data_IF_148056711318
#
_entry.id   IF_148056711318
#
_cell.length_a   1.000
_cell.length_b   1.000
_cell.length_c   1.000
_cell.angle_alpha   90.00
_cell.angle_beta   90.00
_cell.angle_gamma   90.00
#
_symmetry.space_group_name_H-M   'P 1'
#
loop_
_entity.id
_entity.type
_entity.pdbx_description
1 polymer ?
#
# COMPACT_ATOMS: atom_id res chain seq x y z
N UNK A 1 21.85 -15.69 -9.37
CA UNK A 1 22.75 -14.75 -9.42
C UNK A 1 22.90 -14.14 -7.47
N UNK A 2 24.27 -14.69 -7.01
CA UNK A 2 25.02 -13.66 -5.97
C UNK A 2 25.50 -13.16 -6.45
N UNK A 3 25.69 -11.79 -5.97
CA UNK A 3 26.63 -10.53 -6.55
C UNK A 3 26.83 -9.91 -5.07
N UNK A 4 28.47 -8.89 -5.29
CA UNK A 4 28.53 -8.22 -4.29
C UNK A 4 28.19 -6.83 -4.76
N UNK A 5 27.56 -5.73 -3.91
CA UNK A 5 27.26 -4.36 -3.96
C UNK A 5 27.28 -4.25 -2.51
N UNK A 6 28.29 -2.72 -2.70
CA UNK A 6 28.54 -1.70 -1.64
C UNK A 6 27.59 -0.49 -1.04
N UNK A 7 27.48 0.21 -0.71
CA UNK A 7 26.39 1.18 -0.09
C UNK A 7 25.00 1.12 0.25
N UNK A 8 23.95 1.39 -0.73
CA UNK A 8 22.64 1.02 -0.34
C UNK A 8 22.50 -0.43 0.03
N UNK A 9 23.21 -1.13 -0.86
CA UNK A 9 22.30 -2.42 -0.33
C UNK A 9 22.59 -3.04 0.94
N UNK A 10 23.62 -2.59 1.79
CA UNK A 10 23.53 -2.65 3.26
C UNK A 10 22.67 -3.00 3.83
N UNK A 11 21.62 -1.71 3.43
CA UNK A 11 20.17 -1.33 4.44
C UNK A 11 18.91 -2.23 3.63
N UNK A 12 19.17 -2.84 2.61
CA UNK A 12 17.94 -4.06 1.92
C UNK A 12 17.78 -5.11 2.12
N UNK A 13 16.59 -5.66 2.48
CA UNK A 13 16.28 -7.07 2.96
C UNK A 13 17.00 -8.06 1.86
N UNK A 14 17.62 -7.91 0.75
CA UNK A 14 18.20 -8.85 -0.10
C UNK A 14 19.56 -9.03 0.39
N UNK A 15 20.51 -8.39 1.75
CA UNK A 15 21.59 -8.47 2.39
C UNK A 15 21.73 -9.57 3.28
N UNK A 16 20.28 -9.55 3.57
CA UNK A 16 20.33 -10.44 4.88
C UNK A 16 19.67 -12.15 4.73
N UNK A 17 20.99 -12.72 5.22
CA UNK A 17 21.50 -14.16 5.48
C UNK A 17 21.18 -15.13 6.51
N UNK A 18 20.86 -15.89 6.68
CA UNK A 18 20.68 -16.93 7.69
C UNK A 18 22.18 -18.21 7.78
N UNK A 19 23.01 -18.45 9.15
CA UNK A 19 23.76 -19.55 8.92
C UNK A 19 22.79 -20.70 9.79
N UNK A 20 23.01 -21.73 9.29
CA UNK A 20 22.26 -22.82 9.69
C UNK A 20 23.35 -23.53 10.11
N UNK A 21 23.66 -24.00 11.13
CA UNK A 21 24.56 -25.09 11.31
C UNK A 21 23.71 -26.72 10.92
N UNK A 22 24.90 -27.71 10.44
CA UNK A 22 24.35 -28.80 10.10
C UNK A 22 24.11 -29.85 11.30
N UNK A 23 23.54 -29.98 12.43
CA UNK A 23 23.00 -30.44 13.77
C UNK A 23 21.47 -30.32 13.98
N UNK A 24 21.34 -31.66 14.34
CA UNK A 24 20.33 -32.17 15.22
C UNK A 24 19.79 -31.62 16.48
N UNK A 25 20.90 -31.54 17.21
CA UNK A 25 20.46 -30.96 18.58
C UNK A 25 21.40 -29.89 18.62
N UNK A 26 20.92 -28.84 19.74
CA UNK A 26 21.83 -27.54 19.60
C UNK A 26 22.21 -26.58 18.58
N UNK A 27 21.30 -26.36 17.82
CA UNK A 27 21.08 -25.76 16.35
C UNK A 27 21.28 -24.34 16.46
N UNK A 28 21.00 -23.60 17.68
CA UNK A 28 21.53 -22.43 18.13
C UNK A 28 22.97 -22.22 18.93
N UNK A 29 23.81 -23.01 19.17
CA UNK A 29 24.79 -23.12 19.28
C UNK A 29 25.73 -22.37 19.32
N UNK A 30 27.02 -21.61 19.15
CA UNK A 30 27.79 -20.86 19.11
C UNK A 30 28.52 -21.03 17.79
N UNK A 31 29.00 -20.20 16.91
CA UNK A 31 29.49 -20.94 15.57
C UNK A 31 30.89 -21.17 15.71
N UNK A 32 31.58 -22.11 15.48
CA UNK A 32 33.00 -23.10 15.44
C UNK A 32 33.95 -22.19 14.29
N UNK A 33 34.97 -22.42 13.98
CA UNK A 33 35.61 -23.07 13.05
C UNK A 33 35.57 -24.31 12.68
N UNK A 34 36.06 -24.54 11.34
CA UNK A 34 35.50 -25.88 11.28
C UNK A 34 34.19 -26.80 11.37
N UNK A 35 32.95 -25.75 11.67
CA UNK A 35 31.63 -26.66 11.82
C UNK A 35 31.26 -26.54 10.43
N UNK A 36 30.47 -27.35 10.19
CA UNK A 36 29.72 -27.57 8.65
C UNK A 36 28.25 -26.78 9.20
N UNK A 37 27.75 -25.72 8.18
CA UNK A 37 26.92 -24.97 7.93
C UNK A 37 26.04 -24.99 6.45
N UNK A 38 24.36 -25.02 6.12
CA UNK A 38 24.52 -23.90 5.51
C UNK A 38 24.07 -22.43 5.65
N UNK A 39 24.13 -22.09 3.99
CA UNK A 39 23.68 -20.82 4.00
C UNK A 39 22.23 -20.21 3.36
N UNK A 40 21.35 -19.59 4.07
CA UNK A 40 20.22 -19.36 3.36
C UNK A 40 19.79 -17.97 3.64
N UNK A 41 18.95 -17.52 1.91
CA UNK A 41 18.83 -16.49 2.12
C UNK A 41 17.45 -15.99 2.71
N UNK A 42 17.21 -14.87 3.28
CA UNK A 42 15.94 -14.46 4.14
C UNK A 42 14.46 -14.24 3.45
N UNK A 43 14.47 -13.63 2.61
CA UNK A 43 13.34 -13.21 1.83
C UNK A 43 13.17 -13.88 0.29
N UNK A 44 13.98 -14.88 0.04
CA UNK A 44 13.97 -16.08 -1.35
C UNK A 44 13.56 -17.12 -0.39
N UNK A 45 14.18 -17.38 0.76
CA UNK A 45 14.17 -18.49 1.42
C UNK A 45 15.24 -19.51 0.71
N UNK A 46 15.72 -19.70 0.05
CA UNK A 46 16.66 -20.48 -0.87
C UNK A 46 17.90 -20.41 0.29
N UNK A 47 19.01 -21.81 -0.61
CA UNK A 47 19.87 -22.20 -0.01
C UNK A 47 21.22 -21.73 -0.81
N UNK A 48 22.28 -21.22 -0.56
CA UNK A 48 23.62 -21.04 -1.49
C UNK A 48 23.88 -22.19 -1.36
N UNK A 49 24.50 -22.28 -2.80
CA UNK A 49 25.06 -23.83 -2.90
C UNK A 49 26.26 -23.25 -4.26
N UNK A 50 26.97 -24.71 -4.33
CA UNK A 50 27.88 -24.96 -5.48
C UNK A 50 27.87 -25.91 -6.30
N UNK A 51 27.51 -25.40 -7.48
CA UNK A 51 27.94 -26.49 -8.66
C UNK A 51 28.51 -26.56 -9.35
N UNK A 52 29.86 -27.62 -9.52
CA UNK A 52 30.96 -27.22 -10.20
C UNK A 52 32.21 -26.02 -9.54
N UNK A 53 32.03 -25.34 -10.41
CA UNK A 53 32.49 -23.68 -9.78
C UNK A 53 31.37 -22.42 -10.00
N UNK A 54 30.27 -23.03 -9.80
CA UNK A 54 29.21 -21.73 -10.38
C UNK A 54 28.56 -21.82 -8.94
N UNK A 55 28.46 -20.47 -8.41
CA UNK A 55 27.49 -20.56 -7.25
C UNK A 55 26.07 -20.02 -7.70
N UNK A 56 25.36 -20.57 -6.82
CA UNK A 56 23.84 -20.78 -7.14
C UNK A 56 22.85 -20.84 -5.94
N UNK A 57 21.33 -20.48 -6.09
CA UNK A 57 20.34 -20.70 -4.94
C UNK A 57 19.60 -22.06 -5.38
N UNK A 58 19.16 -22.57 -4.53
CA UNK A 58 18.84 -23.77 -4.31
C UNK A 58 17.37 -23.48 -3.32
N UNK A 59 16.09 -23.85 -4.31
CA UNK A 59 15.05 -24.26 -3.30
C UNK A 59 15.07 -25.28 -2.20
N UNK A 60 14.14 -25.02 -1.55
CA UNK A 60 14.30 -25.86 -0.25
C UNK A 60 14.04 -27.66 -0.18
N UNK A 61 13.34 -27.81 -1.91
CA UNK A 61 13.04 -29.04 -2.21
C UNK A 61 14.45 -29.72 -2.80
N UNK A 62 15.11 -28.74 -3.49
CA UNK A 62 16.68 -29.46 -3.87
C UNK A 62 18.18 -29.11 -3.06
N UNK A 63 18.09 -28.87 -1.94
CA UNK A 63 19.08 -27.87 -1.54
C UNK A 63 19.49 -29.31 -0.40
N UNK A 64 20.28 -30.22 -1.58
CA UNK A 64 20.97 -30.91 -1.09
C UNK A 64 22.43 -31.11 -0.19
N UNK A 65 22.88 -31.85 0.98
CA UNK A 65 23.74 -31.05 1.85
C UNK A 65 25.19 -31.30 0.86
N UNK A 66 25.46 -32.15 0.26
CA UNK A 66 26.45 -31.97 -0.84
C UNK A 66 26.38 -30.81 -1.68
N UNK A 67 25.66 -30.18 -2.12
CA UNK A 67 25.82 -28.90 -2.79
C UNK A 67 25.86 -27.28 -1.80
N UNK A 68 25.08 -27.58 -0.52
CA UNK A 68 24.68 -26.56 0.08
C UNK A 68 25.55 -26.27 1.15
N UNK A 69 26.52 -27.24 1.55
CA UNK A 69 27.49 -27.50 3.11
C UNK A 69 28.75 -26.57 2.72
N UNK A 70 29.07 -25.98 3.79
CA UNK A 70 29.91 -24.93 3.99
C UNK A 70 30.58 -25.31 5.51
N UNK A 71 32.03 -24.18 5.32
CA UNK A 71 32.62 -24.39 6.23
C UNK A 71 33.41 -23.41 6.27
N UNK A 72 33.50 -22.77 7.86
CA UNK A 72 34.61 -21.28 7.94
C UNK A 72 36.18 -22.25 8.49
N UNK A 73 36.90 -21.21 8.02
CA UNK A 73 38.54 -21.05 8.44
C UNK A 73 38.63 -19.98 8.76
N UNK A 74 39.70 -20.04 9.81
CA UNK A 74 40.40 -18.71 9.84
C UNK A 74 41.44 -18.65 8.54
N UNK A 75 42.58 -19.23 8.24
CA UNK A 75 43.17 -18.92 7.20
C UNK A 75 42.95 -20.49 5.89
N UNK A 76 43.37 -20.04 4.82
CA UNK A 76 43.95 -21.26 3.78
C UNK A 76 44.17 -21.96 3.66
N UNK A 77 45.69 -22.19 4.61
CA UNK A 77 46.29 -23.06 4.61
C UNK A 77 45.71 -23.60 5.72
N UNK A 78 45.31 -25.19 5.41
CA UNK A 78 44.49 -26.05 5.97
C UNK A 78 46.20 -27.33 6.66
N UNK A 79 45.96 -26.61 7.77
CA UNK A 79 46.93 -27.76 8.33
C UNK A 79 45.76 -28.94 8.93
N UNK A 80 45.73 -30.43 7.90
CA UNK A 80 44.73 -31.23 8.90
C UNK A 80 44.80 -31.20 10.37
N UNK A 81 44.11 -31.21 10.73
CA UNK A 81 42.96 -31.86 11.96
C UNK A 81 42.02 -31.34 12.29
N UNK A 82 41.36 -32.15 11.56
CA UNK A 82 39.33 -32.75 11.95
C UNK A 82 39.50 -33.31 13.06
N UNK A 83 39.31 -32.42 14.17
CA UNK A 83 39.12 -33.22 15.29
C UNK A 83 37.65 -33.02 15.81
N UNK A 84 37.19 -34.27 15.44
CA UNK A 84 35.46 -34.49 15.77
C UNK A 84 35.29 -34.59 17.37
N UNK A 85 35.72 -33.82 18.11
CA UNK A 85 34.88 -33.80 19.18
C UNK A 85 33.77 -32.90 19.43
N UNK A 86 32.44 -33.67 19.37
CA UNK A 86 31.12 -33.35 19.46
C UNK A 86 31.36 -32.97 20.90
N UNK A 87 31.50 -31.57 20.98
CA UNK A 87 31.26 -30.92 22.03
C UNK A 87 29.37 -30.50 22.26
N UNK A 88 28.75 -31.50 23.39
CA UNK A 88 27.83 -31.19 24.01
C UNK A 88 27.18 -29.93 24.68
N UNK A 89 26.82 -28.81 23.72
CA UNK A 89 26.67 -27.55 24.50
C UNK A 89 26.55 -26.50 23.58
N UNK A 90 26.67 -25.24 24.43
CA UNK A 90 26.95 -23.67 23.69
C UNK A 90 28.05 -23.61 22.94
N UNK A 91 29.43 -24.51 23.18
CA UNK A 91 30.69 -24.30 22.48
C UNK A 91 31.25 -23.05 23.00
N UNK A 92 32.60 -22.94 21.83
CA UNK A 92 33.17 -21.50 22.11
C UNK A 92 32.68 -20.19 21.63
N UNK A 93 32.68 -18.82 22.15
CA UNK A 93 32.68 -17.95 20.85
C UNK A 93 33.98 -17.67 20.37
N UNK A 94 34.46 -18.46 19.30
CA UNK A 94 35.47 -18.12 17.90
C UNK A 94 34.95 -16.70 17.35
N UNK A 95 33.73 -16.93 16.56
CA UNK A 95 33.41 -15.86 15.44
C UNK A 95 32.63 -14.39 16.52
N UNK A 96 33.30 -13.62 16.22
CA UNK A 96 32.93 -12.39 16.27
C UNK A 96 32.30 -11.34 15.77
N UNK A 97 31.35 -10.68 15.72
CA UNK A 97 30.60 -9.75 15.01
C UNK A 97 31.39 -8.85 14.74
N UNK A 98 32.00 -8.17 13.32
CA UNK A 98 33.14 -6.87 13.01
C UNK A 98 34.22 -7.61 13.34
N UNK A 99 34.68 -8.27 14.15
CA UNK A 99 35.87 -8.46 14.31
C UNK A 99 36.78 -9.78 13.86
N UNK A 100 36.10 -10.36 13.46
CA UNK A 100 36.83 -11.81 13.03
C UNK A 100 36.54 -11.91 11.72
N UNK A 101 37.55 -12.05 10.66
CA UNK A 101 37.76 -12.64 9.40
C UNK A 101 37.52 -13.76 9.36
N UNK A 102 36.33 -14.24 8.07
CA UNK A 102 36.71 -15.80 8.32
C UNK A 102 36.90 -16.06 6.72
N UNK A 103 37.25 -17.30 5.96
CA UNK A 103 37.31 -17.77 4.81
C UNK A 103 36.60 -18.90 4.89
N UNK A 104 35.48 -19.21 3.78
CA UNK A 104 34.45 -19.92 3.67
C UNK A 104 34.93 -20.81 2.83
N UNK A 105 34.46 -22.13 3.09
CA UNK A 105 34.96 -23.38 2.04
C UNK A 105 33.95 -24.10 1.36
N UNK A 106 33.47 -24.48 0.68
CA UNK A 106 32.44 -25.92 -0.03
C UNK A 106 33.06 -27.04 0.49
N UNK A 107 32.28 -27.84 1.10
CA UNK A 107 32.68 -28.79 1.75
C UNK A 107 32.93 -30.11 0.77
N UNK A 108 31.83 -30.48 -0.07
CA UNK A 108 32.62 -31.05 -1.21
C UNK A 108 33.46 -31.43 -2.32
N UNK A 109 33.18 -30.07 -2.61
CA UNK A 109 34.19 -29.61 -4.15
C UNK A 109 35.54 -29.05 -3.23
N UNK A 110 35.66 -28.04 -2.43
CA UNK A 110 36.80 -27.60 -1.53
C UNK A 110 37.08 -26.67 -1.78
N UNK A 111 36.45 -26.01 -2.32
CA UNK A 111 36.49 -24.74 -3.50
C UNK A 111 36.25 -23.72 -2.70
N UNK A 112 36.93 -22.42 -2.48
CA UNK A 112 36.40 -21.07 -1.81
C UNK A 112 35.48 -20.03 -2.25
N UNK A 113 34.96 -19.72 -1.08
CA UNK A 113 33.58 -18.53 -1.25
C UNK A 113 34.59 -17.37 -1.85
N UNK A 114 34.52 -17.10 -3.08
CA UNK A 114 35.65 -16.03 -3.81
C UNK A 114 34.53 -14.76 -4.50
N UNK A 115 35.00 -14.34 -5.54
CA UNK A 115 34.64 -13.57 -6.42
C UNK A 115 35.38 -13.20 -7.88
N UNK A 116 34.41 -12.81 -8.66
CA UNK A 116 35.01 -12.57 -10.15
C UNK A 116 34.61 -11.55 -10.70
N UNK A 117 35.28 -10.15 -10.94
CA UNK A 117 34.80 -8.85 -11.72
C UNK A 117 34.84 -9.21 -13.29
N UNK A 118 33.39 -8.43 -13.51
CA UNK A 118 33.61 -8.54 -15.15
C UNK A 118 33.07 -6.99 -15.28
N UNK A 119 33.40 -6.41 -16.19
CA UNK A 119 32.89 -5.11 -16.68
C UNK A 119 31.48 -4.91 -17.28
N UNK A 120 30.58 -4.53 -17.11
CA UNK A 120 29.27 -4.06 -17.60
C UNK A 120 28.41 -3.10 -18.00
N UNK A 121 28.34 -3.35 -18.80
CA UNK A 121 27.76 -1.49 -19.16
C UNK A 121 26.47 -1.22 -18.80
N UNK A 122 26.29 -0.46 -17.70
CA UNK A 122 24.94 0.06 -16.99
C UNK A 122 24.32 1.61 -17.68
N UNK A 123 22.99 1.11 -17.90
CA UNK A 123 22.29 2.86 -18.70
C UNK A 123 22.21 3.36 -17.53
N UNK A 124 22.75 4.93 -18.38
CA UNK A 124 22.90 5.74 -16.92
C UNK A 124 24.60 5.87 -16.67
N UNK A 125 25.19 4.99 -16.31
CA UNK A 125 25.97 4.93 -15.72
C UNK A 125 27.54 4.78 -16.51
N UNK A 126 27.06 4.22 -17.20
CA UNK A 126 28.80 3.83 -18.42
C UNK A 126 29.38 2.42 -17.68
N UNK A 127 30.31 1.91 -18.12
CA UNK A 127 31.26 0.79 -17.72
C UNK A 127 31.18 0.89 -16.28
N UNK A 128 30.77 -0.39 -15.78
CA UNK A 128 30.72 -0.78 -14.11
C UNK A 128 31.70 -1.46 -13.81
N UNK A 129 32.14 -2.08 -12.89
CA UNK A 129 32.98 -3.33 -12.02
C UNK A 129 31.89 -3.43 -11.64
N UNK A 130 31.72 -5.23 -11.86
CA UNK A 130 30.67 -6.37 -11.51
C UNK A 130 31.19 -7.04 -10.75
N UNK A 131 30.89 -7.19 -9.17
CA UNK A 131 31.87 -8.80 -8.85
C UNK A 131 30.68 -9.30 -8.56
N UNK A 132 30.73 -10.78 -8.91
CA UNK A 132 30.13 -12.30 -8.74
C UNK A 132 30.29 -12.88 -7.93
N UNK A 133 29.66 -13.61 -7.08
CA UNK A 133 30.04 -14.60 -6.49
C UNK A 133 30.48 -15.86 -6.88
N UNK A 134 31.36 -15.89 -7.17
CA UNK A 134 32.20 -17.66 -7.62
C UNK A 134 32.98 -18.60 -6.74
N UNK A 135 32.86 -20.23 -7.09
CA UNK A 135 33.76 -21.02 -6.50
C UNK A 135 35.08 -21.43 -7.18
N UNK A 136 36.41 -21.38 -5.83
CA UNK A 136 37.51 -21.26 -6.92
C UNK A 136 38.56 -22.27 -6.07
N UNK A 137 39.50 -22.70 -6.77
CA UNK A 137 40.02 -23.78 -5.99
C UNK A 137 40.89 -23.04 -5.17
N UNK A 138 42.06 -21.93 -5.33
CA UNK A 138 42.47 -20.68 -4.56
C UNK A 138 42.11 -19.88 -3.74
N UNK A 139 40.84 -19.05 -4.44
CA UNK A 139 40.27 -18.01 -4.21
C UNK A 139 40.96 -16.70 -4.30
N UNK A 140 40.86 -15.53 -3.76
CA UNK A 140 41.45 -15.00 -3.72
C UNK A 140 42.14 -14.14 -1.97
N UNK A 141 42.73 -13.39 -2.23
CA UNK A 141 43.35 -13.04 -1.31
C UNK A 141 42.78 -12.25 0.16
N UNK A 142 41.95 -11.60 -0.72
CA UNK A 142 40.73 -10.12 0.19
C UNK A 142 39.45 -10.59 0.21
N UNK A 143 39.10 -12.13 0.31
CA UNK A 143 38.15 -12.96 0.44
C UNK A 143 37.26 -12.60 2.01
N UNK A 144 38.18 -12.12 2.44
CA UNK A 144 37.86 -12.28 4.14
C UNK A 144 36.50 -11.63 4.55
N UNK A 145 35.25 -12.79 4.78
CA UNK A 145 34.25 -12.35 5.43
C UNK A 145 34.17 -12.30 6.72
N UNK A 146 33.54 -10.80 7.10
CA UNK A 146 33.38 -10.43 8.02
C UNK A 146 31.58 -10.28 8.46
N UNK A 147 31.34 -10.80 9.36
CA UNK A 147 29.96 -10.75 9.95
C UNK A 147 29.41 -9.32 10.56
N UNK A 148 28.10 -9.24 10.28
CA UNK A 148 27.19 -7.79 10.93
C UNK A 148 26.15 -8.82 11.50
N UNK A 149 25.92 -8.47 12.51
CA UNK A 149 24.41 -8.90 13.32
C UNK A 149 22.98 -7.73 12.69
N UNK A 150 21.96 -8.52 11.58
CA UNK A 150 20.97 -7.64 11.19
C UNK A 150 20.29 -7.48 12.23
N UNK A 151 19.41 -6.36 12.22
CA UNK A 151 18.83 -5.85 13.06
C UNK A 151 17.76 -6.46 13.65
N UNK A 152 17.08 -6.61 14.88
CA UNK A 152 15.79 -7.89 14.85
C UNK A 152 14.84 -7.53 13.72
N UNK A 153 14.23 -6.24 13.92
CA UNK A 153 13.14 -6.02 13.15
C UNK A 153 13.05 -6.41 11.65
N UNK A 154 14.59 -5.40 11.52
CA UNK A 154 15.12 -6.18 9.55
C UNK A 154 14.67 -7.83 9.27
N UNK A 155 15.04 -8.18 10.51
CA UNK A 155 15.42 -9.78 10.06
C UNK A 155 13.61 -10.36 10.10
N UNK A 156 12.53 -9.32 11.43
CA UNK A 156 11.57 -9.84 10.98
C UNK A 156 10.55 -9.56 9.66
N UNK A 157 10.97 -8.02 9.33
CA UNK A 157 10.16 -8.25 8.34
C UNK A 157 10.61 -8.35 6.98
N UNK A 158 11.94 -9.38 6.50
CA UNK A 158 12.37 -10.34 5.71
C UNK A 158 11.80 -11.47 5.75
N UNK A 159 10.95 -11.81 6.90
CA UNK A 159 10.88 -12.85 7.43
C UNK A 159 8.50 -12.70 6.39
N UNK A 160 8.54 -11.83 6.95
CA UNK A 160 7.32 -11.68 6.57
C UNK A 160 6.93 -10.98 5.04
N UNK A 161 7.89 -10.34 4.26
CA UNK A 161 8.61 -10.10 2.98
C UNK A 161 8.36 -11.37 2.48
N UNK A 162 9.10 -12.44 2.51
CA UNK A 162 9.24 -13.94 2.20
C UNK A 162 7.64 -13.98 2.22
N UNK A 163 6.87 -14.32 3.02
CA UNK A 163 5.74 -15.17 3.40
C UNK A 163 4.63 -14.44 2.57
N UNK A 164 4.72 -12.88 2.31
CA UNK A 164 3.71 -11.83 1.52
C UNK A 164 3.96 -12.75 0.18
N UNK A 165 5.35 -12.34 -0.22
CA UNK A 165 5.82 -12.43 -1.58
C UNK A 165 5.30 -13.85 -1.87
N UNK A 166 5.31 -15.08 -1.30
CA UNK A 166 4.67 -16.03 -1.63
C UNK A 166 3.45 -16.52 -1.78
N UNK A 167 2.66 -15.83 -1.23
CA UNK A 167 0.91 -15.84 -1.17
C UNK A 167 0.78 -15.13 -2.98
N UNK A 168 1.34 -13.86 -2.53
CA UNK A 168 0.83 -12.46 -3.46
C UNK A 168 1.24 -13.50 -4.89
N UNK A 169 2.29 -14.08 -5.03
CA UNK A 169 2.73 -14.72 -6.73
C UNK A 169 2.09 -15.97 -6.69
N UNK A 170 1.54 -16.69 -6.05
CA UNK A 170 0.80 -17.56 -5.41
C UNK A 170 -0.50 -17.58 -6.72
N UNK A 171 -1.20 -16.42 -5.79
CA UNK A 171 -2.59 -15.98 -6.26
C UNK A 171 -2.22 -15.20 -7.55
N UNK A 172 -1.32 -14.16 -7.97
CA UNK A 172 -1.28 -14.02 -8.73
C UNK A 172 -1.17 -15.31 -10.60
N UNK A 173 -0.87 -15.78 -9.91
CA UNK A 173 -0.38 -17.32 -11.22
C UNK A 173 -1.87 -17.92 -10.86
N UNK A 174 -2.81 -18.19 -10.05
CA UNK A 174 -4.11 -18.36 -9.66
C UNK A 174 -4.68 -17.32 -10.73
N UNK A 175 -4.55 -16.03 -10.93
CA UNK A 175 -5.59 -15.32 -11.25
C UNK A 175 -5.21 -15.13 -12.84
N UNK A 176 -3.71 -15.65 -13.21
CA UNK A 176 -3.40 -15.77 -14.92
C UNK A 176 -4.12 -17.36 -14.95
N UNK A 177 -4.31 -18.12 -14.46
CA UNK A 177 -4.90 -19.51 -14.81
C UNK A 177 -6.48 -19.29 -15.32
N UNK A 178 -6.82 -18.76 -14.05
CA UNK A 178 -8.44 -18.82 -14.07
C UNK A 178 -8.59 -17.96 -15.76
N UNK A 179 -7.90 -16.77 -15.92
CA UNK A 179 -8.34 -15.90 -16.85
C UNK A 179 -7.79 -16.70 -18.39
N UNK A 180 -7.06 -17.73 -18.34
CA UNK A 180 -6.74 -18.53 -19.57
C UNK A 180 -7.48 -20.12 -19.38
N UNK A 181 -7.68 -20.71 -18.97
CA UNK A 181 -8.06 -21.83 -18.38
C UNK A 181 -9.62 -21.70 -17.78
N UNK A 182 -9.95 -21.34 -17.36
CA UNK A 182 -11.66 -20.68 -16.42
C UNK A 182 -11.21 -21.82 -15.07
N UNK A 183 -12.57 -21.57 -14.45
CA UNK A 183 -12.85 -22.05 -12.95
C UNK A 183 -11.69 -23.82 -13.16
N UNK A 184 -11.77 -24.52 -13.75
CA UNK A 184 -11.21 -25.55 -13.77
C UNK A 184 -9.14 -25.68 -13.44
N UNK A 185 -8.74 -24.09 -13.72
CA UNK A 185 -7.17 -24.34 -13.61
C UNK A 185 -6.71 -24.59 -12.31
N UNK A 186 -6.16 -25.28 -12.52
CA UNK A 186 -5.21 -26.31 -10.95
C UNK A 186 -4.49 -25.53 -10.04
N UNK A 187 -3.90 -23.94 -10.64
CA UNK A 187 -3.48 -23.10 -9.94
C UNK A 187 -4.39 -22.38 -9.37
N UNK A 188 -5.43 -21.90 -10.27
CA UNK A 188 -6.83 -21.30 -9.17
C UNK A 188 -7.07 -21.73 -8.03
N UNK A 189 -7.24 -23.13 -8.50
CA UNK A 189 -7.68 -24.19 -7.22
C UNK A 189 -7.01 -24.27 -5.94
N UNK A 190 -5.12 -23.94 -6.20
CA UNK A 190 -4.37 -23.86 -5.28
C UNK A 190 -3.99 -22.14 -4.69
N UNK A 191 -4.84 -21.68 -5.13
CA UNK A 191 -5.19 -19.89 -4.26
C UNK A 191 -6.14 -20.02 -3.31
N UNK A 192 -5.79 -19.93 -2.53
CA UNK A 192 -6.69 -19.44 -1.09
C UNK A 192 -7.33 -17.99 -0.89
N UNK A 193 -8.46 -18.15 -1.54
CA UNK A 193 -8.49 -15.84 -0.91
C UNK A 193 -8.83 -15.89 0.00
N UNK A 194 -9.19 -16.57 1.30
CA UNK A 194 -9.09 -16.49 2.85
C UNK A 194 -8.04 -16.09 3.13
N UNK A 195 -6.72 -17.51 2.58
CA UNK A 195 -5.31 -16.64 2.90
C UNK A 195 -4.86 -15.23 2.60
N UNK A 196 -5.36 -15.39 1.30
CA UNK A 196 -4.94 -13.76 0.67
C UNK A 196 -5.60 -12.65 1.52
N UNK A 197 -6.72 -12.96 2.04
CA UNK A 197 -7.62 -11.40 2.63
C UNK A 197 -7.10 -11.23 3.85
N UNK A 198 -6.61 -12.52 4.29
CA UNK A 198 -6.04 -12.41 5.90
C UNK A 198 -4.48 -11.30 6.09
N UNK A 199 -3.87 -11.94 4.22
CA UNK A 199 -2.52 -11.32 4.76
C UNK A 199 -2.83 -9.77 4.56
N UNK A 200 -3.78 -9.68 3.63
CA UNK A 200 -4.31 -7.96 3.55
C UNK A 200 -4.66 -7.23 4.55
N UNK A 201 -5.27 -7.50 5.59
CA UNK A 201 -5.60 -7.36 6.98
C UNK A 201 -4.37 -7.32 7.78
N UNK A 202 -3.50 -8.25 7.73
CA UNK A 202 -2.55 -8.61 8.65
C UNK A 202 -1.46 -7.37 8.10
N UNK A 203 -1.84 -7.49 6.71
CA UNK A 203 -0.67 -6.17 6.58
C UNK A 203 -0.84 -4.63 6.49
N UNK A 204 -1.95 -4.28 6.63
CA UNK A 204 -2.63 -2.84 6.85
C UNK A 204 -2.46 -2.39 8.03
N UNK A 205 -2.56 -3.73 8.90
CA UNK A 205 -2.32 -3.34 10.36
C UNK A 205 -0.77 -3.25 10.86
N UNK A 206 0.06 -4.16 10.01
CA UNK A 206 1.44 -4.42 10.33
C UNK A 206 1.88 -2.54 9.93
N UNK A 207 1.57 -1.57 8.63
CA UNK A 207 1.91 -0.68 8.27
C UNK A 207 0.53 0.31 8.81
N UNK A 208 0.23 0.29 10.28
CA UNK A 208 -0.59 1.54 10.88
C UNK A 208 0.37 2.07 11.47
N UNK A 209 -0.57 3.43 11.37
CA UNK A 209 0.33 4.75 11.72
C UNK A 209 0.18 4.48 13.40
N UNK A 210 1.48 5.08 13.94
CA UNK A 210 1.31 5.08 15.13
C UNK A 210 0.07 5.92 15.68
N UNK A 211 -0.71 5.33 17.25
CA UNK A 211 -1.38 6.18 17.91
C UNK A 211 -0.26 7.77 18.52
N UNK A 212 -1.19 8.48 18.83
CA UNK A 212 0.02 9.69 19.48
C UNK A 212 -0.52 9.13 21.01
N UNK A 213 1.05 8.53 20.64
CA UNK A 213 1.90 8.80 22.31
C UNK A 213 2.49 9.79 22.18
N UNK A 214 3.56 9.66 23.53
CA UNK A 214 4.69 10.30 23.94
C UNK A 214 5.71 10.91 22.84
N UNK A 215 6.28 12.04 22.36
CA UNK A 215 6.95 12.21 21.32
C UNK A 215 7.85 11.60 20.80
N UNK A 216 8.68 11.09 21.41
CA UNK A 216 9.79 10.39 21.43
C UNK A 216 9.74 8.86 21.11
N UNK A 217 8.61 8.30 21.68
CA UNK A 217 8.15 7.04 21.61
C UNK A 217 7.65 6.89 19.95
N UNK A 218 6.80 8.02 19.30
CA UNK A 218 6.21 8.03 18.60
C UNK A 218 7.17 8.41 17.43
N UNK A 219 7.79 9.24 17.34
CA UNK A 219 9.24 9.28 16.27
C UNK A 219 10.16 8.29 15.96
N UNK A 220 10.41 7.09 17.17
CA UNK A 220 10.90 5.86 16.91
C UNK A 220 9.90 5.23 16.03
N UNK A 221 8.48 4.89 16.56
CA UNK A 221 7.85 3.88 15.42
C UNK A 221 7.61 4.81 14.36
N UNK A 222 7.44 5.74 13.75
CA UNK A 222 7.67 5.98 12.52
C UNK A 222 8.71 6.08 11.71
N UNK A 223 9.65 6.03 12.55
CA UNK A 223 11.30 6.11 11.93
C UNK A 223 11.46 4.26 11.39
N UNK A 224 10.88 3.31 12.35
CA UNK A 224 11.03 1.85 12.03
C UNK A 224 9.66 1.55 11.18
N UNK A 225 8.45 2.56 10.86
CA UNK A 225 7.37 2.37 10.06
C UNK A 225 7.92 2.71 8.47
N UNK A 226 8.73 3.60 8.88
CA UNK A 226 9.46 3.96 7.15
C UNK A 226 10.68 3.12 6.86
N UNK A 227 11.14 2.86 7.53
CA UNK A 227 12.52 1.24 7.48
C UNK A 227 11.64 0.00 6.67
N UNK A 228 10.44 -0.35 7.81
CA UNK A 228 9.75 -1.23 6.84
C UNK A 228 9.31 -1.24 5.35
N UNK A 229 8.82 0.37 5.35
CA UNK A 229 8.11 0.40 4.24
C UNK A 229 8.85 0.26 2.81
N UNK A 230 10.39 0.73 3.39
CA UNK A 230 11.37 0.78 2.19
C UNK A 230 11.93 -0.35 1.98
N UNK A 231 11.95 -1.53 2.96
CA UNK A 231 12.48 -2.80 2.28
C UNK A 231 11.58 -3.48 1.56
N UNK A 232 10.04 -3.39 2.02
CA UNK A 232 9.13 -3.95 0.52
C UNK A 232 8.62 -3.52 -0.39
N UNK A 233 9.39 -2.16 -0.29
CA UNK A 233 9.68 -1.63 -2.04
C UNK A 233 10.88 -2.15 -2.49
N UNK A 234 11.87 -2.20 -1.98
CA UNK A 234 13.14 -2.64 -2.52
C UNK A 234 12.86 -4.05 -2.86
N UNK A 235 11.94 -4.65 -1.97
CA UNK A 235 11.86 -6.44 -2.88
C UNK A 235 11.01 -6.73 -3.60
N UNK A 236 10.10 -5.53 -3.77
CA UNK A 236 9.40 -5.02 -5.52
C UNK A 236 8.08 -5.64 -4.91
N UNK A 237 7.87 -5.90 -3.45
CA UNK A 237 6.16 -6.04 -2.78
C UNK A 237 5.22 -5.25 -3.23
N UNK A 238 5.54 -4.09 -3.19
CA UNK A 238 4.65 -3.04 -3.80
C UNK A 238 4.06 -3.27 -4.94
N UNK A 239 5.10 -3.16 -6.12
CA UNK A 239 5.17 -3.57 -7.56
C UNK A 239 4.07 -5.06 -7.62
N UNK A 240 4.01 -6.09 -7.28
CA UNK A 240 3.62 -7.34 -7.15
C UNK A 240 2.04 -6.74 -6.44
N UNK A 241 1.84 -5.85 -5.55
CA UNK A 241 0.28 -5.52 -5.40
C UNK A 241 -0.31 -4.91 -6.26
N UNK A 242 0.72 -3.91 -6.90
CA UNK A 242 0.03 -2.71 -8.15
C UNK A 242 -0.37 -4.04 -9.82
N UNK A 243 0.72 -4.84 -9.76
CA UNK A 243 0.17 -5.88 -10.81
C UNK A 243 -0.59 -6.73 -10.53
N UNK A 244 -0.90 -6.85 -9.11
CA UNK A 244 -2.71 -7.83 -8.71
C UNK A 244 -3.75 -6.73 -8.80
N UNK A 245 -3.40 -5.51 -8.67
CA UNK A 245 -4.72 -4.55 -8.82
C UNK A 245 -5.49 -4.56 -9.97
N UNK A 246 -3.85 -4.30 -11.63
CA UNK A 246 -4.64 -4.56 -12.62
C UNK A 246 -4.88 -5.70 -13.33
N UNK A 247 -4.11 -7.27 -12.67
CA UNK A 247 -5.06 -8.50 -13.14
C UNK A 247 -6.65 -8.20 -12.60
N UNK A 248 -6.49 -7.52 -11.11
CA UNK A 248 -8.49 -7.83 -11.03
C UNK A 248 -8.74 -7.26 -11.52
N UNK A 249 -8.54 -5.55 -12.07
CA UNK A 249 -9.31 -4.98 -13.24
C UNK A 249 -9.47 -5.50 -14.64
N UNK A 250 -8.65 -6.33 -15.15
CA UNK A 250 -8.40 -6.87 -16.51
C UNK A 250 -9.79 -7.81 -16.36
N UNK A 251 -9.93 -8.98 -15.00
CA UNK A 251 -10.32 -9.65 -14.84
C UNK A 251 -11.95 -9.50 -14.86
N UNK A 252 -12.35 -8.07 -13.92
CA UNK A 252 -13.50 -7.50 -13.82
C UNK A 252 -14.04 -6.85 -15.02
N UNK A 253 -12.99 -6.72 -16.17
CA UNK A 253 -13.34 -5.95 -17.59
C UNK A 253 -13.92 -7.33 -18.45
N UNK A 254 -14.03 -8.44 -18.50
CA UNK A 254 -14.42 -9.72 -18.72
C UNK A 254 -15.77 -9.91 -18.67
N UNK A 255 -16.50 -10.01 -19.78
CA UNK A 255 -17.73 -9.91 -20.34
C UNK A 255 -18.09 -11.30 -19.44
N UNK A 256 -17.97 -12.30 -19.22
CA UNK A 256 -18.48 -13.69 -18.38
C UNK A 256 -17.79 -14.04 -17.04
N UNK A 257 -17.16 -12.71 -16.47
CA UNK A 257 -16.62 -12.74 -15.36
C UNK A 257 -17.36 -13.15 -14.00
N UNK A 258 -18.72 -12.76 -13.56
CA UNK A 258 -20.16 -13.27 -13.34
C UNK A 258 -20.24 -14.44 -13.37
N UNK A 259 -19.78 -15.36 -14.16
CA UNK A 259 -20.06 -16.46 -14.28
C UNK A 259 -18.78 -17.75 -14.05
N UNK A 260 -17.50 -16.95 -14.08
CA UNK A 260 -16.11 -17.58 -13.48
C UNK A 260 -16.14 -17.47 -12.27
N UNK A 261 -16.66 -16.75 -11.23
CA UNK A 261 -16.51 -16.93 -10.10
C UNK A 261 -17.96 -17.50 -9.11
N UNK A 262 -18.13 -17.83 -8.18
CA UNK A 262 -19.54 -18.35 -7.24
C UNK A 262 -19.72 -16.93 -6.42
N UNK A 263 -20.70 -16.81 -5.59
CA UNK A 263 -20.90 -15.92 -4.71
C UNK A 263 -20.29 -15.54 -3.50
N UNK A 264 -20.13 -16.48 -2.94
CA UNK A 264 -18.97 -16.55 -1.68
C UNK A 264 -17.60 -15.66 -2.34
N UNK A 265 -16.69 -16.52 -3.37
CA UNK A 265 -15.48 -15.37 -4.08
C UNK A 265 -15.93 -14.48 -4.45
N UNK A 266 -16.77 -14.25 -4.98
CA UNK A 266 -17.10 -12.72 -5.25
C UNK A 266 -17.38 -11.62 -4.03
N UNK A 267 -17.58 -12.20 -3.21
CA UNK A 267 -17.70 -11.40 -2.12
C UNK A 267 -16.20 -11.16 -2.02
N UNK A 268 -15.96 -12.17 -1.43
CA UNK A 268 -14.53 -11.81 -1.06
C UNK A 268 -13.59 -11.01 -2.00
N UNK A 269 -13.30 -11.53 -3.28
CA UNK A 269 -13.02 -10.36 -4.19
C UNK A 269 -13.06 -9.58 -4.27
N UNK A 270 -14.25 -8.87 -4.07
CA UNK A 270 -14.67 -7.01 -3.83
C UNK A 270 -13.84 -6.81 -2.38
N UNK A 271 -13.87 -7.74 -1.76
CA UNK A 271 -13.01 -6.86 -0.57
C UNK A 271 -11.77 -7.09 -0.54
N UNK A 272 -10.83 -8.15 -1.12
CA UNK A 272 -9.37 -7.98 -1.46
C UNK A 272 -9.32 -7.01 -2.65
N UNK A 273 -10.37 -6.47 -3.73
CA UNK A 273 -10.42 -5.44 -4.09
C UNK A 273 -9.91 -4.12 -3.31
N UNK A 274 -10.54 -4.09 -2.36
CA UNK A 274 -10.99 -2.43 -1.53
C UNK A 274 -9.82 -3.05 -0.31
N UNK A 275 -9.03 -4.23 -0.19
CA UNK A 275 -8.10 -4.05 0.87
C UNK A 275 -6.94 -3.72 0.26
N UNK A 276 -6.72 -4.14 -1.16
CA UNK A 276 -5.40 -3.96 -2.24
C UNK A 276 -4.88 -2.35 -1.74
N UNK A 277 -6.11 -1.59 -2.41
CA UNK A 277 -5.89 -0.05 -2.51
C UNK A 277 -5.75 0.23 -0.86
N UNK A 278 -6.48 0.51 -0.32
CA UNK A 278 -6.18 0.19 1.50
C UNK A 278 -4.20 0.23 1.78
N UNK A 279 -4.19 -0.78 1.56
CA UNK A 279 -2.97 -1.43 2.07
C UNK A 279 -1.82 -0.23 0.88
N UNK A 280 -2.04 -0.38 -0.10
CA UNK A 280 -1.26 0.81 -0.72
C UNK A 280 -1.09 1.75 -0.32
N UNK A 281 -2.09 2.53 0.18
CA UNK A 281 -2.51 3.44 0.84
C UNK A 281 -1.54 3.67 2.18
N UNK A 282 -1.42 2.70 3.15
CA UNK A 282 -0.32 2.21 4.66
C UNK A 282 0.86 2.10 4.01
N UNK A 283 1.21 1.19 2.55
CA UNK A 283 3.12 0.77 2.47
C UNK A 283 3.45 2.58 2.22
N UNK A 284 2.70 3.51 1.71
CA UNK A 284 3.23 4.89 1.34
C UNK A 284 2.34 6.05 2.34
N UNK A 285 2.24 6.55 3.00
CA UNK A 285 1.23 7.15 3.76
C UNK A 285 2.77 7.44 5.33
N UNK A 286 3.02 8.89 4.94
CA UNK A 286 4.47 9.27 5.76
C UNK A 286 5.69 8.94 4.85
N UNK A 287 5.87 8.21 3.81
CA UNK A 287 7.20 8.45 3.10
C UNK A 287 6.83 8.85 1.74
N UNK A 288 7.72 10.04 1.77
CA UNK A 288 8.21 10.69 0.70
C UNK A 288 8.80 10.19 -0.72
N UNK A 289 9.80 8.97 -0.35
CA UNK A 289 10.22 8.30 -1.38
C UNK A 289 9.60 7.83 -2.27
N UNK A 290 8.59 6.59 -1.30
CA UNK A 290 7.40 5.98 -1.60
C UNK A 290 6.33 6.96 -2.23
N UNK A 291 5.46 7.57 -1.91
CA UNK A 291 4.88 8.21 -2.64
C UNK A 291 5.49 9.09 -4.31
N UNK A 292 6.96 9.78 -3.91
CA UNK A 292 7.40 9.99 -5.26
C UNK A 292 7.49 9.24 -6.46
N UNK A 293 7.30 8.32 -6.10
CA UNK A 293 7.60 6.76 -6.98
C UNK A 293 6.18 7.06 -8.04
N UNK A 294 4.86 7.28 -7.22
CA UNK A 294 3.46 7.36 -7.77
C UNK A 294 3.47 9.15 -9.03
N UNK A 295 4.21 9.93 -8.71
CA UNK A 295 4.32 11.04 -8.87
C UNK A 295 4.78 11.29 -10.52
N UNK A 296 4.64 10.20 -11.29
CA UNK A 296 4.98 10.28 -13.05
C UNK A 296 3.92 10.05 -13.09
N UNK A 297 3.58 11.08 -14.89
CA UNK A 297 2.15 10.69 -15.19
C UNK A 297 1.74 9.98 -15.15
N UNK A 298 1.94 8.64 -16.12
CA UNK A 298 1.62 7.38 -15.92
C UNK A 298 1.10 6.77 -14.83
N UNK A 299 1.73 7.05 -13.81
CA UNK A 299 1.13 6.12 -12.34
C UNK A 299 -0.24 7.06 -12.02
N UNK A 300 -0.08 8.62 -11.97
CA UNK A 300 -1.25 9.39 -11.50
C UNK A 300 -2.27 9.35 -12.64
N UNK A 301 -2.35 8.93 -14.11
CA UNK A 301 -3.05 8.79 -14.97
C UNK A 301 -4.04 6.98 -14.76
N UNK A 302 -3.12 6.38 -13.88
CA UNK A 302 -3.70 5.33 -13.54
C UNK A 302 -4.51 5.16 -12.40
N UNK A 303 -4.10 5.53 -11.12
CA UNK A 303 -4.93 6.28 -9.91
C UNK A 303 -6.08 7.07 -10.73
N UNK A 304 -6.13 8.05 -11.03
CA UNK A 304 -7.14 8.92 -11.79
C UNK A 304 -8.24 7.99 -12.42
N UNK A 305 -7.59 6.98 -13.25
CA UNK A 305 -8.41 6.48 -13.69
C UNK A 305 -9.69 5.31 -13.42
N UNK A 306 -8.95 4.68 -12.36
CA UNK A 306 -9.30 3.89 -11.41
C UNK A 306 -10.43 4.87 -10.44
N UNK A 307 -10.32 5.46 -10.01
CA UNK A 307 -11.15 6.56 -9.46
C UNK A 307 -12.71 6.71 -10.38
N UNK A 308 -13.02 6.07 -11.64
CA UNK A 308 -14.20 5.73 -11.81
C UNK A 308 -15.57 5.18 -11.52
N UNK A 309 -15.34 3.86 -10.56
CA UNK A 309 -15.33 2.83 -10.18
C UNK A 309 -15.56 3.21 -8.31
N UNK A 310 -16.96 3.32 -7.90
CA UNK A 310 -17.08 3.79 -6.89
C UNK A 310 -16.95 2.66 -5.71
N UNK A 311 -16.67 1.42 -6.30
CA UNK A 311 -16.36 0.37 -4.97
C UNK A 311 -15.30 0.41 -4.53
N UNK A 312 -14.26 0.96 -5.27
CA UNK A 312 -12.51 1.07 -5.06
C UNK A 312 -11.92 2.87 -4.73
N UNK A 313 -13.40 4.07 -5.06
CA UNK A 313 -13.04 4.97 -4.57
C UNK A 313 -12.40 5.32 -3.50
N UNK A 314 -12.73 4.62 -1.86
CA UNK A 314 -11.80 4.87 -0.84
C UNK A 314 -10.76 4.48 -0.94
N UNK A 315 -10.32 3.67 -1.10
CA UNK A 315 -8.94 3.17 -0.75
C UNK A 315 -7.82 3.71 -1.91
N UNK A 316 -8.65 4.46 -3.13
CA UNK A 316 -8.05 5.31 -4.41
C UNK A 316 -8.06 6.79 -3.61
N UNK A 317 -9.02 7.41 -3.11
CA UNK A 317 -9.04 8.23 -2.70
C UNK A 317 -7.74 8.08 -0.89
N UNK A 318 -7.80 7.53 -0.05
CA UNK A 318 -6.02 7.36 0.71
C UNK A 318 -5.41 7.36 -0.10
N UNK A 319 -4.96 6.60 -0.76
CA UNK A 319 -3.46 6.16 -2.14
C UNK A 319 -3.24 8.07 -2.29
N UNK A 320 -4.21 8.61 -3.67
CA UNK A 320 -4.26 9.78 -3.93
C UNK A 320 -4.01 10.95 -2.59
N UNK A 321 -4.48 10.93 -1.23
CA UNK A 321 -4.22 11.82 -0.58
C UNK A 321 -3.14 11.90 -0.08
N UNK A 322 -2.21 10.70 -0.05
CA UNK A 322 -0.94 10.18 0.69
C UNK A 322 0.20 10.60 -0.36
N UNK A 323 0.08 10.62 -1.79
CA UNK A 323 0.73 11.10 -2.51
C UNK A 323 0.84 12.47 -2.67
N UNK A 324 -0.48 13.06 -2.85
CA UNK A 324 -0.32 14.73 -3.37
C UNK A 324 -0.45 15.50 -1.86
N UNK A 325 0.03 14.99 -0.68
CA UNK A 325 0.49 15.39 0.85
C UNK A 325 1.70 15.43 0.76
N UNK A 326 2.64 14.27 0.41
CA UNK A 326 3.97 14.16 0.29
C UNK A 326 4.73 14.35 -0.45
N UNK A 327 4.12 14.26 -1.78
CA UNK A 327 4.73 14.14 -2.87
C UNK A 327 4.28 15.39 -4.04
N UNK A 328 5.61 16.75 -3.52
CA UNK A 328 5.06 18.03 -4.28
C UNK A 328 5.61 17.69 -5.82
N UNK A 329 5.95 16.87 -6.25
CA UNK A 329 6.57 16.57 -7.33
C UNK A 329 5.09 15.65 -8.11
N UNK A 330 4.07 15.42 -7.66
CA UNK A 330 3.35 14.48 -8.03
C UNK A 330 2.20 15.93 -8.32
N UNK A 331 2.54 16.87 -7.44
CA UNK A 331 1.24 18.04 -8.27
C UNK A 331 1.79 18.82 -9.22
N UNK A 332 2.77 19.03 -9.35
CA UNK A 332 3.41 19.54 -10.69
C UNK A 332 2.67 18.26 -12.09
N UNK A 333 2.33 17.30 -12.21
CA UNK A 333 1.85 16.43 -12.98
C UNK A 333 0.34 16.36 -13.04
N UNK A 334 -0.38 16.67 -12.04
CA UNK A 334 -1.94 17.01 -12.54
C UNK A 334 -2.43 17.69 -13.29
N UNK A 335 -3.03 17.41 -13.92
CA UNK A 335 -4.03 18.61 -15.39
C UNK A 335 -5.56 18.39 -14.99
N UNK A 336 -6.50 19.23 -15.81
CA UNK A 336 -7.10 19.29 -15.60
C UNK A 336 -8.03 18.35 -15.65
N UNK A 337 -7.86 16.88 -16.46
CA UNK A 337 -8.69 15.85 -16.06
C UNK A 337 -8.96 15.64 -14.93
N UNK A 338 -8.06 15.09 -14.65
CA UNK A 338 -7.54 14.60 -13.00
C UNK A 338 -8.40 15.19 -12.30
N UNK A 339 -8.74 16.55 -12.17
CA UNK A 339 -9.45 17.51 -11.27
C UNK A 339 -11.16 17.00 -11.11
N UNK A 340 -11.37 16.92 -12.74
CA UNK A 340 -12.73 17.05 -13.55
C UNK A 340 -13.25 15.38 -13.00
N UNK A 341 -12.35 14.46 -12.42
CA UNK A 341 -12.45 12.87 -12.47
C UNK A 341 -12.84 13.40 -11.32
N UNK A 342 -12.06 13.67 -10.14
CA UNK A 342 -12.30 14.22 -8.36
C UNK A 342 -13.54 14.40 -8.27
N UNK A 343 -14.04 15.56 -9.26
CA UNK A 343 -15.13 16.59 -8.86
C UNK A 343 -16.03 15.85 -9.41
N UNK A 344 -16.37 15.09 -10.37
CA UNK A 344 -17.32 14.07 -10.87
C UNK A 344 -17.49 13.16 -9.84
N UNK A 345 -16.42 12.57 -9.29
CA UNK A 345 -16.50 11.27 -8.07
C UNK A 345 -17.57 11.76 -6.79
N UNK A 346 -17.89 12.74 -6.39
CA UNK A 346 -18.37 13.99 -5.82
C UNK A 346 -20.08 13.57 -6.03
N UNK A 347 -19.88 13.51 -7.35
CA UNK A 347 -21.71 13.38 -7.86
C UNK A 347 -21.99 12.19 -7.68
N UNK A 348 -20.88 10.68 -7.97
CA UNK A 348 -21.59 9.46 -7.68
C UNK A 348 -21.22 9.24 -6.34
N UNK A 349 -20.55 9.27 -5.55
CA UNK A 349 -20.45 8.55 -4.13
C UNK A 349 -21.27 9.48 -3.35
N UNK A 350 -21.48 10.65 -3.42
CA UNK A 350 -22.43 11.56 -2.16
C UNK A 350 -20.99 12.60 -1.88
N UNK A 351 -21.67 13.14 -0.58
CA UNK A 351 -20.62 14.24 0.00
C UNK A 351 -20.05 13.13 1.09
N UNK A 352 -18.88 12.95 0.46
CA UNK A 352 -17.89 12.07 1.54
C UNK A 352 -16.89 13.21 1.85
N UNK A 353 -16.08 13.60 3.00
CA UNK A 353 -15.26 14.30 3.18
C UNK A 353 -14.13 13.99 2.64
N UNK A 354 -13.48 12.86 2.42
CA UNK A 354 -11.93 12.81 2.11
C UNK A 354 -12.06 13.02 0.29
N UNK A 355 -12.87 12.95 -0.73
CA UNK A 355 -13.07 13.92 -1.79
C UNK A 355 -12.58 14.97 -1.41
N UNK A 356 -12.96 15.97 -0.69
CA UNK A 356 -12.74 17.66 -0.57
C UNK A 356 -11.33 17.49 0.02
N UNK A 357 -10.94 16.49 0.92
CA UNK A 357 -9.48 16.64 1.42
C UNK A 357 -8.55 16.36 0.10
N UNK A 358 -8.63 15.68 -0.37
CA UNK A 358 -8.24 15.52 -1.86
C UNK A 358 -8.16 16.71 -2.71
N UNK A 359 -9.29 17.06 -2.99
CA UNK A 359 -9.93 18.83 -3.62
C UNK A 359 -8.57 19.96 -2.93
N UNK A 360 -8.53 19.53 -1.29
CA UNK A 360 -7.90 20.86 -1.01
C UNK A 360 -6.21 20.51 -1.43
N UNK A 361 -5.85 19.28 -1.00
CA UNK A 361 -4.17 19.24 -0.90
C UNK A 361 -3.68 19.11 -2.42
N UNK A 362 -4.59 19.41 -3.33
CA UNK A 362 -4.67 19.56 -5.08
C UNK A 362 -4.36 21.16 -5.28
N UNK A 363 -4.99 21.65 -4.04
CA UNK A 363 -4.92 23.29 -3.88
C UNK A 363 -3.57 23.69 -3.62
N UNK A 364 -2.71 23.04 -2.62
CA UNK A 364 -1.50 23.75 -1.93
C UNK A 364 -0.69 22.37 -1.87
N UNK A 365 0.79 22.25 -1.98
CA UNK A 365 1.63 21.46 -1.61
C UNK A 365 2.65 21.84 -1.15
N UNK A 366 2.81 21.76 0.12
CA UNK A 366 4.44 22.24 1.00
C UNK A 366 4.42 23.65 1.26
N UNK A 367 3.30 24.18 1.49
CA UNK A 367 3.24 25.59 1.62
C UNK A 367 3.04 26.24 0.12
N UNK A 368 2.62 25.88 -0.68
CA UNK A 368 3.11 26.60 -2.05
C UNK A 368 1.49 26.11 -2.86
N UNK A 369 0.96 27.71 -3.20
CA UNK A 369 -0.06 27.25 -3.39
C UNK A 369 -0.47 26.73 -5.29
N UNK A 370 -0.55 26.07 -5.93
CA UNK A 370 -1.36 25.42 -7.34
C UNK A 370 -2.01 25.98 -7.69
N UNK A 371 -1.93 27.36 -8.67
CA UNK A 371 -3.02 27.95 -9.77
C UNK A 371 -3.95 27.53 -10.45
N UNK A 372 -3.08 26.94 -11.42
CA UNK A 372 -3.93 25.90 -11.98
C UNK A 372 -4.78 25.06 -11.87
N UNK A 373 -4.83 24.04 -10.48
CA UNK A 373 -5.80 23.75 -9.71
C UNK A 373 -6.72 24.29 -9.46
N UNK A 374 -6.56 25.29 -8.49
CA UNK A 374 -7.35 26.62 -8.30
C UNK A 374 -8.24 26.67 -9.13
N UNK A 375 -7.77 27.57 -10.33
CA UNK A 375 -8.57 27.89 -10.75
C UNK A 375 -9.76 26.75 -11.87
N UNK A 376 -9.18 25.65 -12.18
CA UNK A 376 -9.90 24.54 -12.38
C UNK A 376 -11.07 24.03 -11.45
N UNK A 377 -10.72 23.86 -10.13
CA UNK A 377 -11.73 23.87 -9.18
C UNK A 377 -13.09 24.88 -9.12
N UNK A 378 -12.61 26.00 -9.24
CA UNK A 378 -13.67 27.15 -9.48
C UNK A 378 -14.22 26.98 -10.35
N UNK A 379 -14.03 26.94 -11.84
CA UNK A 379 -14.49 26.73 -12.92
C UNK A 379 -15.85 25.50 -12.96
N UNK A 380 -15.02 24.60 -12.06
CA UNK A 380 -15.71 23.15 -12.54
C UNK A 380 -16.74 22.55 -11.09
N UNK A 381 -16.71 23.19 -9.79
CA UNK A 381 -17.10 22.80 -8.52
C UNK A 381 -17.94 23.97 -8.12
N UNK A 382 -17.81 25.26 -8.29
CA UNK A 382 -19.03 26.42 -7.77
C UNK A 382 -20.30 26.80 -8.62
N UNK A 383 -20.13 26.24 -9.99
CA UNK A 383 -21.09 26.30 -10.62
C UNK A 383 -22.17 25.15 -11.01
N UNK A 384 -21.66 23.90 -10.07
CA UNK A 384 -22.16 22.92 -9.54
C UNK A 384 -22.76 23.20 -7.97
N UNK A 385 -24.02 23.96 -8.33
CA UNK A 385 -25.09 24.26 -7.21
C UNK A 385 -25.17 23.08 -6.27
N UNK A 386 -25.60 22.03 -6.62
CA UNK A 386 -26.05 20.89 -6.09
C UNK A 386 -25.18 20.22 -5.36
N UNK A 387 -23.85 20.22 -5.77
CA UNK A 387 -22.94 19.16 -4.97
C UNK A 387 -22.66 19.57 -3.64
N UNK A 388 -22.06 21.00 -3.62
CA UNK A 388 -21.83 21.64 -1.96
C UNK A 388 -23.38 22.39 -1.74
N UNK A 389 -23.16 22.82 -0.02
CA UNK A 389 -24.21 23.40 0.66
C UNK A 389 -24.11 24.52 0.55
N UNK A 390 -25.08 25.65 0.13
CA UNK A 390 -25.64 26.62 0.34
C UNK A 390 -26.16 27.17 1.02
N UNK A 391 -25.96 28.87 1.87
CA UNK A 391 -26.45 29.14 2.61
C UNK A 391 -27.12 30.83 2.12
N UNK A 392 -28.00 31.53 2.65
CA UNK A 392 -28.60 32.89 2.26
C UNK A 392 -29.06 33.38 3.80
N UNK A 393 -28.96 34.60 4.33
CA UNK A 393 -29.55 35.32 4.64
C UNK A 393 -30.82 35.44 4.21
N UNK A 394 -31.86 34.74 5.25
CA UNK A 394 -33.60 34.92 4.93
C UNK A 394 -34.12 35.93 6.38
N UNK A 395 -34.83 36.69 5.58
CA UNK A 395 -36.13 36.87 6.56
C UNK A 395 -36.54 35.82 7.11
N UNK A 396 -37.66 36.22 8.74
CA UNK A 396 -38.46 35.50 9.36
C UNK A 396 -39.50 35.78 8.56
N UNK A 397 -41.07 34.81 8.21
CA UNK A 397 -42.01 35.18 7.92
C UNK A 397 -42.90 34.99 9.00
N UNK A 398 -44.03 35.21 9.03
CA UNK A 398 -44.71 35.18 10.43
C UNK A 398 -46.42 35.43 9.60
N UNK A 399 -47.34 34.27 10.13
CA UNK A 399 -48.48 34.62 9.65
C UNK A 399 -49.48 34.39 10.30
N UNK A 400 -50.53 35.70 10.38
CA UNK A 400 -51.91 35.48 11.55
C UNK A 400 -52.78 35.06 10.93
N UNK A 401 -53.77 34.50 11.24
CA UNK A 401 -55.05 33.93 10.89
C UNK A 401 -56.11 35.01 11.75
N UNK A 402 -56.95 35.15 11.17
CA UNK A 402 -58.35 35.00 12.11
C UNK A 402 -59.14 33.95 12.53
N UNK A 403 -59.67 33.75 13.03
CA UNK A 403 -60.08 32.43 13.79
C UNK A 403 -61.60 32.17 12.94
N UNK A 404 -61.81 32.55 11.56
CA UNK A 404 -62.88 32.25 10.36
C UNK A 404 -62.48 30.86 10.12
N UNK A 405 -63.36 29.65 10.14
CA UNK A 405 -63.36 28.37 9.10
C UNK A 405 -64.47 28.09 8.69
N UNK A 406 -63.90 27.97 7.39
CA UNK A 406 -65.12 27.72 6.25
C UNK A 406 -64.96 26.10 6.00
N UNK A 407 -65.71 25.35 6.05
CA UNK A 407 -65.89 23.77 5.59
C UNK A 407 -67.03 23.43 4.86
N UNK A 408 -66.59 22.57 3.61
CA UNK A 408 -67.70 22.31 2.60
C UNK A 408 -68.10 21.10 3.18
N UNK A 409 -69.31 20.55 3.80
CA UNK A 409 -69.53 19.35 4.63
C UNK A 409 -70.96 19.09 4.35
N UNK A 410 -71.44 17.39 3.73
CA UNK A 410 -72.48 17.38 3.80
C UNK A 410 -73.27 17.97 4.89
N UNK A 411 -74.86 18.32 4.76
CA UNK A 411 -75.40 18.50 5.77
C UNK A 411 -74.94 20.17 6.69
N UNK A 412 -74.51 20.62 6.77
CA UNK A 412 -73.75 21.86 6.84
C UNK A 412 -74.48 23.00 6.79
N UNK A 413 -74.84 23.84 7.51
CA UNK A 413 -75.63 25.12 6.83
C UNK A 413 -74.74 26.37 6.48
N UNK A 414 -73.49 26.19 6.81
CA UNK A 414 -72.61 27.36 6.36
C UNK A 414 -72.66 27.87 4.71
N UNK A 415 -72.65 28.76 4.63
CA UNK A 415 -73.02 29.71 3.35
C UNK A 415 -71.57 29.22 2.66
N UNK A 416 -71.24 28.91 1.04
CA UNK A 416 -70.49 28.42 0.90
C UNK A 416 -69.54 29.55 -0.07
N UNK A 417 -69.90 30.95 -0.33
CA UNK A 417 -69.34 31.99 -1.04
C UNK A 417 -68.82 32.80 -0.30
N UNK A 418 -67.48 32.81 -0.25
CA UNK A 418 -67.15 34.13 1.04
C UNK A 418 -65.91 34.89 0.20
N UNK A 419 -65.75 36.17 0.56
CA UNK A 419 -64.91 37.00 0.00
C UNK A 419 -64.46 37.42 1.32
N UNK A 420 -63.06 38.49 1.11
CA UNK A 420 -62.01 39.13 1.87
C UNK A 420 -61.60 40.11 1.33
N UNK A 421 -61.35 41.70 1.89
CA UNK A 421 -60.73 42.79 1.59
C UNK A 421 -59.46 43.20 2.67
N UNK A 422 -58.63 43.59 2.07
CA UNK A 422 -57.24 43.65 3.33
C UNK A 422 -57.12 44.53 2.39
N UNK A 423 -57.15 45.91 3.20
CA UNK A 423 -55.95 47.05 3.05
C UNK A 423 -54.45 47.49 3.46
N UNK A 424 -53.17 47.87 2.68
CA UNK A 424 -52.14 47.54 2.99
C UNK A 424 -51.94 49.24 3.04
N UNK A 425 -51.69 49.80 3.97
CA UNK A 425 -51.42 51.13 4.27
C UNK A 425 -49.84 51.75 4.09
N UNK A 426 -49.30 50.95 5.00
CA UNK A 426 -47.87 51.16 5.10
C UNK A 426 -47.03 49.65 4.76
N UNK A 427 -45.83 49.49 3.86
CA UNK A 427 -44.75 48.72 3.75
C UNK A 427 -43.57 49.53 4.00
N UNK A 428 -42.88 48.75 4.90
CA UNK A 428 -41.50 49.62 5.26
C UNK A 428 -40.55 48.37 5.22
N UNK A 429 -38.94 48.84 4.26
CA UNK A 429 -38.00 48.15 3.84
C UNK A 429 -36.63 48.42 4.80
N UNK A 430 -37.00 47.54 6.06
CA UNK A 430 -35.82 47.54 6.58
C UNK A 430 -34.88 46.60 6.84
N UNK A 431 -34.55 46.24 5.44
CA UNK A 431 -33.50 45.38 4.83
C UNK A 431 -33.40 45.66 3.38
N UNK A 432 -32.08 44.77 3.14
CA UNK A 432 -31.72 44.93 1.68
C UNK A 432 -32.74 43.78 0.70
N UNK A 433 -33.39 42.87 1.25
CA UNK A 433 -34.59 42.14 0.70
C UNK A 433 -35.77 43.29 0.66
N UNK A 434 -36.68 42.88 -0.10
CA UNK A 434 -37.69 43.17 -0.37
C UNK A 434 -38.76 42.67 0.54
N UNK A 435 -39.67 43.61 1.15
CA UNK A 435 -40.21 42.66 2.49
C UNK A 435 -41.43 42.26 1.52
N UNK A 436 -41.48 40.85 2.46
CA UNK A 436 -42.39 39.64 1.79
C UNK A 436 -43.79 40.48 2.22
N UNK A 437 -45.15 40.16 1.42
CA UNK A 437 -46.16 40.13 2.33
C UNK A 437 -46.91 38.97 1.11
N UNK A 438 -47.89 38.48 1.59
CA UNK A 438 -48.68 37.52 0.92
C UNK A 438 -49.94 37.41 1.59
N UNK A 439 -51.16 37.81 1.13
CA UNK A 439 -52.80 37.39 1.33
C UNK A 439 -53.36 36.33 1.25
N UNK A 440 -53.94 35.46 1.74
CA UNK A 440 -54.48 34.43 0.91
C UNK A 440 -55.32 33.05 2.11
N UNK A 441 -55.66 32.14 1.71
CA UNK A 441 -56.21 30.66 2.13
C UNK A 441 -55.52 29.89 2.41
N UNK A 442 -55.59 29.42 3.57
CA UNK A 442 -54.90 27.64 3.84
C UNK A 442 -56.07 26.77 4.31
N UNK A 443 -55.95 25.57 4.22
CA UNK A 443 -57.07 24.41 4.88
C UNK A 443 -55.75 23.40 5.91
N UNK A 444 -56.71 23.14 7.01
CA UNK A 444 -55.87 22.50 7.67
C UNK A 444 -54.92 21.40 7.71
N UNK A 445 -54.91 21.38 7.21
CA UNK A 445 -53.71 20.30 6.08
C UNK A 445 -52.33 21.03 5.53
N UNK A 446 -52.40 21.71 5.01
CA UNK A 446 -51.86 22.23 3.84
C UNK A 446 -50.05 23.31 4.38
N UNK A 447 -51.24 23.96 5.76
CA UNK A 447 -50.03 25.42 6.45
C UNK A 447 -50.30 25.25 7.55
N UNK A 448 -49.03 24.63 7.98
CA UNK A 448 -48.55 25.03 9.53
C UNK A 448 -46.99 26.22 9.68
N UNK A 449 -47.61 27.42 10.07
CA UNK A 449 -46.64 28.47 10.12
C UNK A 449 -45.34 28.14 11.43
N UNK A 450 -44.77 27.97 10.38
CA UNK A 450 -43.17 27.36 11.50
C UNK A 450 -41.92 28.99 11.08
N UNK A 451 -41.82 29.45 12.17
CA UNK A 451 -40.62 30.45 11.41
C UNK A 451 -39.45 29.97 11.04
N UNK A 452 -39.23 28.34 10.41
CA UNK A 452 -37.90 27.88 10.12
C UNK A 452 -38.30 27.16 8.61
N UNK A 453 -36.98 26.81 8.68
CA UNK A 453 -36.92 25.99 7.24
C UNK A 453 -37.84 24.95 6.88
N UNK A 454 -38.17 25.72 5.56
CA UNK A 454 -39.54 24.31 4.38
C UNK A 454 -39.16 24.50 2.63
N UNK A 455 -39.69 23.68 1.92
CA UNK A 455 -39.41 23.65 0.73
C UNK A 455 -39.44 24.92 -0.18
N UNK A 456 -39.70 25.99 0.19
CA UNK A 456 -39.80 26.93 -0.22
C UNK A 456 -40.64 28.41 -0.21
#
# INVERSE_FOLDING_TARGET
MAIYEGGAAVSQARSLWRIELIRMKWHGALIGWEQPFRIRHITSGRYLGVMENVIQLYGKDKAELDATAFVMYQTKDLKKQLTEEKEEGMGVATIRYGETNAFIQHIKTELWLSYQTSEITKKGLGKVEEKKAVALKDGHMDDCFTFFMALEEESKSARVIRKCSSVLNRFLKGIEALQREGKQAQDWNRADLSEVLRLMEDLIDYFAQPDEDDFEASQNRLRALRSRQDLFQEEGVLNMILDTIDKFSQMEAMPDFAGLLNDDTQLMWEEISTYLYLLVAAMIKGNHYNCAQFASAQRLQWLFGRLSNPQSAEGILDVLYCVLTESPEALNMINESHIKSVISLLGKVGRDPKVLDVLSSLCEGNGMAVRSSQNTITQHLLPGKDLLLQTKMRDHVSSMTPNILVGVVEGSSQFRRWYYEAEVEHIEQMTKTEPYLRIGWANSMGYKPFPGSGDG
#
